data_IF_343494892074
#
_entry.id   IF_343494892074
#
_cell.length_a   1.000
_cell.length_b   1.000
_cell.length_c   1.000
_cell.angle_alpha   90.00
_cell.angle_beta   90.00
_cell.angle_gamma   90.00
#
_symmetry.space_group_name_H-M   'P 1'
#
loop_
_entity.id
_entity.type
_entity.pdbx_description
1 polymer ?
#
# COMPACT_ATOMS: atom_id res chain seq x y z
N UNK A 1 14.16 9.22 29.70
CA UNK A 1 13.31 8.74 30.56
C UNK A 1 11.41 9.09 29.79
N UNK A 2 11.31 9.60 28.97
CA UNK A 2 9.80 10.01 27.84
C UNK A 2 10.00 8.89 27.18
N UNK A 3 11.15 8.58 26.74
CA UNK A 3 10.80 7.54 25.38
C UNK A 3 10.60 6.33 26.10
N UNK A 4 11.25 6.25 27.04
CA UNK A 4 11.27 4.41 27.69
C UNK A 4 10.18 4.32 28.27
N UNK A 5 9.01 5.21 28.69
CA UNK A 5 8.12 5.78 29.27
C UNK A 5 6.95 5.04 28.20
N UNK A 6 7.02 5.77 27.17
CA UNK A 6 6.16 5.49 25.27
C UNK A 6 6.64 3.86 24.81
N UNK A 7 7.53 3.90 25.45
CA UNK A 7 8.00 2.09 24.66
C UNK A 7 7.61 1.43 25.49
N UNK A 8 7.71 1.09 26.54
CA UNK A 8 6.67 0.33 27.99
C UNK A 8 5.30 0.56 27.47
N UNK A 9 4.61 1.77 27.54
CA UNK A 9 3.58 1.47 27.23
C UNK A 9 2.87 0.87 25.42
N UNK A 10 3.53 1.24 24.54
CA UNK A 10 3.51 0.68 23.29
C UNK A 10 3.74 -0.92 23.81
N UNK A 11 4.75 -1.37 24.35
CA UNK A 11 4.50 -3.11 24.69
C UNK A 11 3.63 -3.53 25.33
N UNK A 12 2.80 -2.59 26.30
CA UNK A 12 1.70 -3.53 27.26
C UNK A 12 0.65 -3.12 26.16
N UNK A 13 0.22 -2.35 25.20
CA UNK A 13 -1.08 -2.27 24.11
C UNK A 13 -0.51 -3.52 23.21
N UNK A 14 0.51 -3.50 22.26
CA UNK A 14 0.89 -4.57 21.88
C UNK A 14 0.49 -5.96 22.38
N UNK A 15 1.05 -6.28 23.59
CA UNK A 15 0.62 -7.97 24.11
C UNK A 15 -0.65 -7.67 24.65
N UNK A 16 -1.42 -6.53 25.21
CA UNK A 16 -2.50 -6.67 25.93
C UNK A 16 -3.33 -7.32 24.42
N UNK A 17 -3.41 -6.42 22.69
CA UNK A 17 -4.12 -6.80 21.54
C UNK A 17 -3.56 -8.34 21.05
N UNK A 18 -2.62 -8.84 21.69
CA UNK A 18 -2.29 -9.83 21.54
C UNK A 18 -1.52 -9.93 19.74
N UNK A 19 -0.78 -8.66 19.68
CA UNK A 19 -0.16 -8.53 18.41
C UNK A 19 1.42 -8.86 18.00
N UNK A 20 1.79 -9.48 19.56
CA UNK A 20 3.24 -9.80 19.55
C UNK A 20 4.13 -10.26 18.37
N UNK A 21 3.28 -11.80 17.99
CA UNK A 21 3.55 -12.55 16.69
C UNK A 21 3.54 -11.63 15.51
N UNK A 22 2.67 -10.60 14.99
CA UNK A 22 2.53 -9.74 13.82
C UNK A 22 3.61 -9.29 14.00
N UNK A 23 4.23 -8.17 15.03
CA UNK A 23 4.93 -7.62 14.97
C UNK A 23 6.94 -8.56 14.59
N UNK A 24 6.64 -9.63 14.90
CA UNK A 24 7.90 -10.60 14.98
C UNK A 24 7.98 -10.94 13.37
N UNK A 25 6.81 -11.28 13.20
CA UNK A 25 6.69 -12.10 11.64
C UNK A 25 7.10 -10.72 10.68
N UNK A 26 6.29 -9.41 10.84
CA UNK A 26 7.03 -8.52 9.81
C UNK A 26 8.36 -8.00 10.14
N UNK A 27 8.96 -8.07 11.74
CA UNK A 27 10.18 -7.80 11.39
C UNK A 27 11.06 -8.63 11.12
N UNK A 28 10.82 -9.93 10.76
CA UNK A 28 11.54 -11.04 10.29
C UNK A 28 11.80 -11.24 8.76
N UNK A 29 10.90 -10.87 8.27
CA UNK A 29 10.82 -10.51 6.75
C UNK A 29 11.64 -9.03 6.25
N UNK A 30 11.57 -8.02 6.69
CA UNK A 30 12.06 -6.67 6.43
C UNK A 30 13.55 -7.31 7.28
N UNK A 31 13.94 -7.60 8.13
CA UNK A 31 15.39 -8.18 8.58
C UNK A 31 16.08 -9.39 7.65
N UNK A 32 15.34 -9.74 6.99
CA UNK A 32 15.57 -10.88 5.72
C UNK A 32 16.16 -9.64 4.70
N UNK A 33 15.31 -9.14 4.30
CA UNK A 33 15.54 -8.51 2.93
C UNK A 33 17.19 -7.25 3.28
N UNK A 34 17.11 -6.70 5.05
CA UNK A 34 17.92 -5.66 5.06
C UNK A 34 19.08 -6.91 4.79
N UNK A 35 19.27 -7.80 5.43
CA UNK A 35 20.30 -9.05 5.59
C UNK A 35 21.13 -9.08 4.30
N UNK A 36 19.81 -9.45 3.28
CA UNK A 36 20.14 -9.77 1.69
C UNK A 36 20.43 -9.06 0.69
N UNK A 37 21.07 -7.11 1.51
CA UNK A 37 20.86 -5.98 0.37
C UNK A 37 20.08 -5.85 -0.44
N UNK A 38 18.55 -6.19 0.14
CA UNK A 38 17.94 -5.79 -0.67
C UNK A 38 16.86 -4.56 0.06
N UNK A 39 17.13 -3.41 -0.91
CA UNK A 39 16.20 -2.13 -0.24
C UNK A 39 14.96 -2.12 0.17
N UNK A 40 14.60 -1.67 1.88
CA UNK A 40 13.49 -1.51 2.13
C UNK A 40 13.48 -0.18 2.28
N UNK A 41 11.62 -0.11 1.93
CA UNK A 41 11.72 1.93 2.69
C UNK A 41 11.44 2.15 3.61
N UNK A 42 11.57 3.50 4.27
CA UNK A 42 11.80 4.08 5.40
C UNK A 42 10.49 3.80 6.30
N UNK A 43 9.25 3.01 5.78
CA UNK A 43 8.01 2.96 6.29
C UNK A 43 6.81 4.26 6.11
N UNK A 44 6.08 3.60 6.10
CA UNK A 44 4.82 4.21 5.77
C UNK A 44 3.62 4.20 6.27
N UNK A 45 2.84 5.59 6.04
CA UNK A 45 1.19 4.82 6.77
C UNK A 45 1.06 5.06 8.47
N UNK A 46 0.36 4.43 9.11
CA UNK A 46 0.27 4.55 10.59
C UNK A 46 1.23 3.81 11.33
N UNK A 47 2.08 3.05 11.13
CA UNK A 47 3.21 2.14 11.78
C UNK A 47 4.23 3.09 11.67
N UNK A 48 4.71 4.14 10.92
CA UNK A 48 5.59 5.05 11.84
C UNK A 48 5.32 5.97 12.98
N UNK A 49 4.22 5.84 13.37
CA UNK A 49 3.87 6.07 14.72
C UNK A 49 4.31 5.29 16.10
N UNK A 50 4.97 4.28 15.74
CA UNK A 50 4.92 3.21 16.88
C UNK A 50 6.90 3.36 17.29
N UNK A 51 6.94 3.61 18.44
CA UNK A 51 8.48 3.40 18.94
C UNK A 51 9.08 2.30 18.55
N UNK A 52 7.86 1.10 19.20
CA UNK A 52 8.41 -0.42 18.95
C UNK A 52 8.83 -0.76 17.28
N UNK A 53 8.00 -0.19 16.60
CA UNK A 53 8.52 -0.67 15.24
C UNK A 53 9.73 -0.19 14.97
N UNK A 54 10.10 1.38 15.29
CA UNK A 54 11.23 1.89 14.87
C UNK A 54 12.68 0.97 15.57
N UNK A 55 12.34 0.83 17.04
CA UNK A 55 13.56 -0.08 17.50
C UNK A 55 13.36 -1.23 16.96
N UNK A 56 12.74 -1.75 16.24
CA UNK A 56 12.74 -3.04 15.84
C UNK A 56 13.61 -3.04 14.54
N UNK A 57 13.29 -1.65 13.70
CA UNK A 57 13.97 -1.38 12.44
C UNK A 57 12.93 -1.74 11.60
N UNK A 58 11.68 -2.24 11.98
CA UNK A 58 10.18 -2.21 10.60
C UNK A 58 10.34 -0.74 10.17
N UNK A 59 10.38 0.08 10.89
CA UNK A 59 10.60 1.66 9.96
C UNK A 59 11.76 2.72 10.90
N UNK A 60 11.91 3.12 9.82
CA UNK A 60 13.77 4.00 9.56
C UNK A 60 12.93 5.67 10.26
N UNK A 61 11.72 5.75 10.52
CA UNK A 61 10.74 7.56 11.05
C UNK A 61 11.02 7.03 12.56
N UNK A 62 11.66 8.27 13.34
CA UNK A 62 11.92 7.95 14.55
C UNK A 62 10.31 9.18 14.78
N UNK A 63 9.52 8.23 15.74
CA UNK A 63 8.00 8.95 16.39
C UNK A 63 8.40 9.73 17.12
N UNK A 64 8.73 9.97 17.98
CA UNK A 64 9.61 10.95 19.04
C UNK A 64 9.66 12.29 17.94
N UNK A 65 10.72 12.18 17.49
CA UNK A 65 11.19 13.68 16.70
C UNK A 65 10.06 14.15 16.00
N UNK A 66 9.02 13.06 15.20
CA UNK A 66 7.78 14.04 14.55
C UNK A 66 7.42 13.89 15.31
N UNK A 67 6.92 13.94 16.39
CA UNK A 67 5.71 14.02 17.45
C UNK A 67 4.50 12.89 16.91
N UNK A 68 4.76 11.53 16.16
CA UNK A 68 3.57 10.92 15.68
C UNK A 68 3.38 10.23 17.12
N UNK A 69 1.87 9.56 16.67
CA UNK A 69 0.95 9.73 17.30
C UNK A 69 0.87 7.61 17.46
N UNK A 70 0.56 6.96 18.34
CA UNK A 70 0.92 5.68 18.31
C UNK A 70 -0.86 5.56 17.91
N UNK A 71 -1.59 5.71 19.22
CA UNK A 71 -2.72 5.18 18.88
C UNK A 71 -3.66 5.81 17.85
N UNK A 72 -2.98 6.38 16.50
CA UNK A 72 -3.08 6.04 14.86
C UNK A 72 -3.41 4.39 14.55
N UNK A 73 -2.24 3.82 14.81
CA UNK A 73 -1.84 2.62 14.39
C UNK A 73 -2.32 1.75 15.49
N UNK A 74 -2.35 1.77 16.42
CA UNK A 74 -2.88 0.90 17.36
C UNK A 74 -3.61 1.60 18.64
N UNK A 75 -5.20 1.37 18.56
CA UNK A 75 -5.91 1.93 19.46
C UNK A 75 -6.95 0.65 19.93
N UNK A 76 -6.42 0.18 21.63
CA UNK A 76 -7.63 -0.36 22.33
C UNK A 76 -8.75 -0.34 22.13
N UNK A 77 -9.24 0.98 22.03
CA UNK A 77 -10.77 0.96 22.28
C UNK A 77 -11.32 0.50 20.51
N UNK A 78 -10.40 0.94 19.70
CA UNK A 78 -10.78 0.37 18.35
C UNK A 78 -10.09 -1.16 17.84
N UNK A 79 -11.20 -2.25 18.00
CA UNK A 79 -10.63 -3.79 17.48
C UNK A 79 -10.51 -3.87 15.89
N UNK A 80 -9.31 -3.17 15.27
CA UNK A 80 -8.96 -3.16 14.28
C UNK A 80 -7.54 -4.20 13.81
N UNK A 81 -7.18 -4.87 13.22
CA UNK A 81 -5.59 -5.53 12.97
C UNK A 81 -5.35 -4.51 12.70
N UNK A 82 -4.22 -4.48 12.96
CA UNK A 82 -2.48 -3.30 12.31
C UNK A 82 -2.02 -3.74 11.24
N UNK A 83 -1.87 -2.85 10.16
CA UNK A 83 -1.54 -2.50 8.79
C UNK A 83 -0.26 -2.14 9.02
N UNK A 84 0.44 -2.78 8.26
CA UNK A 84 2.24 -2.37 8.68
C UNK A 84 2.51 -2.29 7.33
N UNK A 85 2.29 -1.29 6.25
CA UNK A 85 2.67 -1.19 4.59
C UNK A 85 4.09 -1.25 4.64
N UNK A 86 4.45 -2.01 3.71
CA UNK A 86 6.29 -1.92 3.49
C UNK A 86 6.80 -2.27 1.84
N UNK A 87 7.45 -1.46 1.64
CA UNK A 87 7.95 -0.94 0.48
C UNK A 87 9.08 -1.69 0.18
N UNK A 88 9.21 -2.92 -0.68
CA UNK A 88 10.73 -3.43 -1.42
C UNK A 88 10.85 -2.71 -2.67
N UNK A 89 12.54 -3.31 -2.92
CA UNK A 89 13.03 -2.77 -4.04
C UNK A 89 12.26 -3.67 -5.17
N UNK A 90 11.69 -3.25 -6.32
CA UNK A 90 10.77 -3.50 -7.08
C UNK A 90 11.32 -4.86 -7.38
N UNK A 91 12.77 -4.71 -8.42
CA UNK A 91 13.56 -5.81 -8.92
C UNK A 91 13.45 -7.44 -8.24
N UNK A 92 14.00 -6.74 -6.73
CA UNK A 92 14.03 -7.61 -5.43
C UNK A 92 12.99 -8.13 -4.77
N UNK A 93 11.83 -7.70 -4.95
CA UNK A 93 10.60 -7.93 -4.07
C UNK A 93 10.50 -9.86 -4.29
N UNK A 94 10.34 -10.06 -5.22
CA UNK A 94 9.70 -11.65 -5.32
C UNK A 94 11.04 -12.54 -4.46
N UNK A 95 11.78 -12.12 -3.83
CA UNK A 95 12.73 -12.87 -3.13
C UNK A 95 11.95 -12.78 -1.97
N UNK A 96 11.86 -11.82 -1.18
CA UNK A 96 11.46 -11.44 -0.04
C UNK A 96 10.17 -12.20 0.19
N UNK A 97 9.04 -12.31 -1.07
CA UNK A 97 7.90 -13.00 -1.22
C UNK A 97 8.15 -14.64 -1.08
N UNK A 98 8.90 -15.08 -1.71
CA UNK A 98 9.69 -16.45 -1.83
C UNK A 98 10.03 -16.83 -0.36
N UNK A 99 10.79 -16.09 0.63
CA UNK A 99 11.60 -16.31 1.83
C UNK A 99 10.18 -17.01 2.20
N UNK A 100 9.26 -15.85 2.68
CA UNK A 100 8.14 -15.49 3.46
C UNK A 100 7.20 -16.81 2.71
N UNK A 101 7.39 -16.95 1.90
CA UNK A 101 6.84 -18.22 1.40
C UNK A 101 6.79 -20.00 1.83
N UNK A 102 8.28 -19.77 1.80
CA UNK A 102 9.02 -20.88 2.30
C UNK A 102 8.87 -21.00 3.83
N UNK A 103 9.10 -19.80 4.64
CA UNK A 103 9.04 -20.00 5.94
C UNK A 103 8.06 -20.25 6.57
N UNK A 104 6.84 -19.84 5.88
CA UNK A 104 5.25 -19.66 7.06
C UNK A 104 4.86 -20.32 5.89
N UNK A 105 4.65 -21.18 4.83
CA UNK A 105 4.12 -21.76 3.90
C UNK A 105 2.75 -21.43 3.44
N UNK A 106 2.71 -22.05 1.87
CA UNK A 106 1.73 -21.69 0.79
C UNK A 106 0.47 -21.21 1.01
N UNK A 107 0.30 -22.36 2.53
CA UNK A 107 -0.73 -22.17 2.71
C UNK A 107 -1.52 -21.25 3.39
N UNK A 108 -0.48 -20.26 3.88
CA UNK A 108 -0.28 -19.30 5.16
C UNK A 108 -0.13 -17.55 4.43
N UNK A 109 0.34 -17.67 3.38
CA UNK A 109 0.62 -16.70 1.97
C UNK A 109 0.25 -16.32 0.87
N UNK A 110 -0.63 -15.53 0.68
CA UNK A 110 -0.96 -15.31 0.12
C UNK A 110 -0.65 -13.81 -0.49
N UNK A 111 -1.08 -13.38 -2.44
CA UNK A 111 -0.98 -11.96 -3.39
C UNK A 111 -2.32 -12.11 -3.22
N UNK A 112 -2.81 -10.39 -2.68
CA UNK A 112 -4.31 -10.12 -3.09
C UNK A 112 -4.36 -9.46 -4.38
N UNK A 113 -5.06 -10.20 -5.05
CA UNK A 113 -5.60 -9.99 -6.40
C UNK A 113 -6.38 -8.96 -6.93
N UNK A 114 -6.02 -7.82 -6.86
CA UNK A 114 -6.43 -6.53 -7.19
C UNK A 114 -6.85 -6.49 -8.66
N UNK A 115 -8.55 -6.63 -8.70
CA UNK A 115 -9.29 -6.68 -10.49
C UNK A 115 -9.13 -4.65 -10.54
N UNK A 116 -8.17 -4.63 -11.25
CA UNK A 116 -8.02 -3.03 -11.83
C UNK A 116 -9.17 -2.82 -13.11
N UNK A 117 -9.75 -2.00 -12.66
CA UNK A 117 -10.61 -1.85 -14.82
C UNK A 117 -9.79 -0.61 -15.36
N UNK A 118 -9.82 0.03 -16.49
CA UNK A 118 -8.73 1.13 -16.74
C UNK A 118 -10.26 2.26 -17.34
N UNK A 119 -9.77 2.98 -16.20
CA UNK A 119 -11.38 4.14 -16.54
C UNK A 119 -11.64 4.54 -17.94
N UNK A 120 -12.93 4.74 -18.45
CA UNK A 120 -12.50 5.30 -19.71
C UNK A 120 -11.65 6.43 -20.66
N UNK A 121 -11.17 7.34 -19.65
CA UNK A 121 -10.73 8.61 -20.34
C UNK A 121 -8.96 7.75 -20.02
N UNK A 122 -8.79 7.27 -19.17
CA UNK A 122 -7.36 6.27 -19.46
C UNK A 122 -7.39 6.14 -20.09
N UNK A 123 -7.65 5.00 -20.25
CA UNK A 123 -7.38 3.35 -21.35
C UNK A 123 -7.78 4.36 -23.06
N UNK A 124 -8.20 5.57 -23.16
CA UNK A 124 -7.86 5.67 -24.68
C UNK A 124 -6.57 6.82 -24.48
N UNK A 125 -5.86 7.39 -23.44
CA UNK A 125 -4.69 7.69 -23.30
C UNK A 125 -3.66 6.24 -23.37
N UNK A 126 -4.18 5.29 -22.83
CA UNK A 126 -3.09 4.36 -22.53
C UNK A 126 -2.69 3.66 -24.12
N UNK A 127 -4.09 3.33 -24.92
CA UNK A 127 -4.26 2.69 -26.05
C UNK A 127 -3.78 3.39 -27.18
N UNK A 128 -4.12 4.51 -26.84
CA UNK A 128 -3.34 5.48 -28.10
C UNK A 128 -2.21 5.73 -27.83
N UNK A 129 -1.22 5.31 -27.07
CA UNK A 129 0.29 5.25 -26.88
C UNK A 129 0.33 4.13 -27.26
N UNK A 130 0.19 3.34 -26.88
CA UNK A 130 0.53 1.82 -27.78
C UNK A 130 0.54 1.40 -28.81
N UNK A 131 -0.69 2.69 -29.94
CA UNK A 131 -1.40 2.86 -31.16
C UNK A 131 -0.10 3.71 -31.93
N UNK A 132 0.68 4.86 -31.04
CA UNK A 132 2.10 5.37 -31.49
C UNK A 132 0.85 6.73 -32.01
N UNK A 133 -0.33 6.98 -31.48
CA UNK A 133 -1.08 8.54 -32.03
C UNK A 133 -0.26 9.20 -31.24
N UNK A 134 -0.57 10.67 -31.77
CA UNK A 134 0.28 11.74 -31.25
C UNK A 134 -0.65 12.36 -30.16
N UNK A 135 -0.15 12.93 -29.13
CA UNK A 135 -0.68 13.24 -27.95
C UNK A 135 -1.75 14.14 -27.78
N UNK A 136 -1.85 15.24 -28.62
CA UNK A 136 -2.71 16.04 -28.83
C UNK A 136 -3.95 15.67 -29.27
N UNK A 137 -3.92 14.21 -30.20
CA UNK A 137 -5.41 13.58 -30.42
C UNK A 137 -5.68 12.78 -29.17
N UNK A 138 -5.11 12.11 -28.37
CA UNK A 138 -5.69 11.08 -27.43
C UNK A 138 -5.99 11.74 -26.00
N UNK A 139 -5.01 13.20 -25.54
CA UNK A 139 -5.58 14.08 -24.86
C UNK A 139 -7.11 14.94 -25.22
N UNK A 140 -7.29 15.28 -26.82
CA UNK A 140 -8.47 15.78 -27.31
C UNK A 140 -9.86 14.74 -26.72
N UNK A 141 -9.41 13.44 -27.23
CA UNK A 141 -10.71 12.63 -27.32
C UNK A 141 -11.17 12.13 -25.85
N UNK A 142 -9.84 12.03 -25.09
CA UNK A 142 -10.23 12.18 -23.68
C UNK A 142 -10.89 12.88 -22.86
N UNK A 143 -10.55 14.07 -23.10
CA UNK A 143 -11.27 15.21 -22.74
C UNK A 143 -13.01 15.39 -23.33
N UNK A 144 -13.23 14.85 -24.49
CA UNK A 144 -14.72 14.58 -24.58
C UNK A 144 -15.27 13.55 -24.04
N UNK A 145 -14.78 12.87 -23.12
CA UNK A 145 -15.55 12.06 -21.98
C UNK A 145 -16.14 12.44 -20.90
N UNK A 146 -16.94 12.63 -20.24
CA UNK A 146 -17.26 13.33 -18.97
C UNK A 146 -16.63 13.02 -17.59
N UNK A 147 -16.32 14.02 -16.84
CA UNK A 147 -15.98 13.68 -15.77
C UNK A 147 -16.73 12.70 -14.23
N UNK A 148 -17.97 11.67 -14.82
CA UNK A 148 -18.19 11.07 -13.92
C UNK A 148 -18.04 9.71 -13.32
N UNK A 149 -18.43 9.59 -11.91
CA UNK A 149 -17.86 8.55 -11.45
C UNK A 149 -18.66 7.23 -12.00
N UNK A 150 -18.05 6.15 -12.68
CA UNK A 150 -18.61 4.87 -13.29
C UNK A 150 -18.85 4.84 -14.64
N UNK A 151 -18.57 6.18 -15.14
CA UNK A 151 -18.87 6.08 -16.81
C UNK A 151 -18.10 4.90 -17.27
N UNK A 152 -18.25 4.55 -18.60
CA UNK A 152 -17.65 3.24 -19.29
C UNK A 152 -17.42 3.94 -21.15
N UNK A 153 -17.18 3.78 -21.37
CA UNK A 153 -16.89 3.91 -23.02
C UNK A 153 -18.04 3.21 -24.07
N UNK A 154 -18.73 2.32 -23.29
CA UNK A 154 -20.17 1.87 -23.82
C UNK A 154 -21.29 3.05 -23.80
N UNK A 155 -21.48 3.11 -22.27
CA UNK A 155 -22.04 4.23 -21.88
C UNK A 155 -21.95 5.96 -22.85
N UNK A 156 -20.58 6.41 -22.89
CA UNK A 156 -20.41 7.61 -23.83
C UNK A 156 -20.83 7.04 -25.55
N UNK A 157 -20.23 5.84 -25.96
CA UNK A 157 -20.37 5.58 -27.21
C UNK A 157 -22.36 5.59 -27.44
N UNK A 158 -23.07 5.43 -26.48
CA UNK A 158 -24.40 5.40 -26.46
C UNK A 158 -25.13 6.68 -26.55
N UNK A 159 -24.83 7.45 -25.69
CA UNK A 159 -25.09 8.81 -25.52
C UNK A 159 -24.79 9.32 -26.52
N UNK A 160 -23.74 9.26 -27.06
CA UNK A 160 -23.37 10.27 -28.21
C UNK A 160 -23.74 9.48 -29.54
N UNK A 161 -23.90 8.64 -30.04
CA UNK A 161 -24.54 7.72 -31.38
C UNK A 161 -25.76 7.60 -31.56
N UNK A 162 -26.51 7.90 -30.00
CA UNK A 162 -28.04 7.75 -30.44
C UNK A 162 -28.51 8.87 -30.24
N UNK A 163 -27.76 10.28 -30.43
CA UNK A 163 -28.37 11.50 -30.39
C UNK A 163 -29.24 11.41 -31.97
N UNK A 164 -30.86 11.82 -31.62
CA UNK A 164 -31.62 11.85 -33.36
C UNK A 164 -30.86 13.08 -33.69
N UNK A 165 -31.02 12.79 -34.84
CA UNK A 165 -30.36 13.85 -35.98
C UNK A 165 -31.92 14.51 -35.94
N UNK A 166 -31.73 16.00 -35.56
CA UNK A 166 -32.96 16.65 -35.85
C UNK A 166 -32.60 17.35 -37.62
#
# INVERSE_FOLDING_TARGET
RQVRKRLDYELSVINEMGYVDYFLIVWDFINYAKSNDISVGPGRGSAAGSVVAYCLEITDIDPIKYSLIFERFLNPERVSMPDIDVDFCFERRQEVIDYVVRKYGKDRVCQIVTFGTMAARAVIKDVGRVLDLPYALRDSVSKMIPRELGITIDTVSYTHLTLPTI
#
